data_IF_722759756651
#
_entry.id   IF_722759756651
#
_cell.length_a   1.000
_cell.length_b   1.000
_cell.length_c   1.000
_cell.angle_alpha   90.00
_cell.angle_beta   90.00
_cell.angle_gamma   90.00
#
_symmetry.space_group_name_H-M   'P 1'
#
loop_
_entity.id
_entity.type
_entity.pdbx_description
1 polymer ?
#
# COMPACT_ATOMS: atom_id res chain seq x y z
N UNK A 1 -2.20 -9.08 -25.23
CA UNK A 1 -2.76 -8.31 -24.22
C UNK A 1 -4.41 -8.34 -24.56
N UNK A 2 -5.06 -9.04 -23.70
CA UNK A 2 -6.66 -8.44 -24.05
C UNK A 2 -7.47 -7.62 -22.98
N UNK A 3 -8.04 -6.36 -23.19
CA UNK A 3 -8.74 -5.82 -22.10
C UNK A 3 -10.40 -5.99 -22.15
N UNK A 4 -10.54 -6.49 -20.95
CA UNK A 4 -11.69 -6.89 -20.82
C UNK A 4 -12.68 -5.73 -19.96
N UNK A 5 -13.84 -5.15 -20.52
CA UNK A 5 -14.07 -4.01 -19.80
C UNK A 5 -15.90 -3.99 -19.49
N UNK A 6 -16.32 -3.84 -18.71
CA UNK A 6 -17.39 -4.16 -18.04
C UNK A 6 -17.84 -2.64 -17.35
N UNK A 7 -19.28 -2.63 -18.34
CA UNK A 7 -19.94 -1.04 -17.70
C UNK A 7 -20.97 -1.58 -17.07
N UNK A 8 -21.42 -0.95 -16.19
CA UNK A 8 -22.65 -0.85 -15.04
C UNK A 8 -22.98 0.63 -14.56
N UNK A 9 -24.33 0.47 -14.17
CA UNK A 9 -25.45 1.75 -13.98
C UNK A 9 -24.82 2.13 -12.76
N UNK A 10 -24.40 3.49 -12.63
CA UNK A 10 -23.61 4.07 -11.04
C UNK A 10 -23.95 3.70 -10.15
N UNK A 11 -25.29 3.36 -9.79
CA UNK A 11 -25.87 2.62 -8.48
C UNK A 11 -25.47 1.72 -8.05
N UNK A 12 -24.89 0.46 -9.10
CA UNK A 12 -24.64 -0.72 -9.09
C UNK A 12 -23.04 -0.94 -9.40
N UNK A 13 -22.21 0.53 -9.30
CA UNK A 13 -20.90 0.26 -9.47
C UNK A 13 -19.89 -0.13 -8.19
N UNK A 14 -20.26 -0.08 -7.04
CA UNK A 14 -19.71 -0.80 -5.78
C UNK A 14 -20.05 -2.58 -5.21
N UNK A 15 -21.27 -2.89 -6.03
CA UNK A 15 -21.57 -4.28 -6.06
C UNK A 15 -20.56 -4.80 -7.14
N UNK A 16 -20.51 -4.21 -8.78
CA UNK A 16 -19.60 -5.08 -9.73
C UNK A 16 -18.13 -4.69 -9.44
N UNK A 17 -17.53 -4.21 -9.05
CA UNK A 17 -16.11 -3.71 -8.33
C UNK A 17 -16.05 -4.70 -7.36
N UNK A 18 -16.88 -5.16 -6.56
CA UNK A 18 -16.19 -5.71 -5.12
C UNK A 18 -16.40 -7.43 -6.26
N UNK A 19 -17.50 -8.02 -7.23
CA UNK A 19 -17.52 -9.08 -8.09
C UNK A 19 -15.90 -8.82 -8.44
N UNK A 20 -16.04 -8.01 -9.30
CA UNK A 20 -14.71 -8.17 -10.57
C UNK A 20 -13.49 -8.25 -9.66
N UNK A 21 -13.25 -7.64 -8.40
CA UNK A 21 -12.45 -7.68 -7.58
C UNK A 21 -11.44 -9.18 -7.36
N UNK A 22 -12.46 -9.51 -7.15
CA UNK A 22 -12.01 -11.20 -6.73
C UNK A 22 -11.65 -12.15 -7.72
N UNK A 23 -12.04 -11.66 -9.43
CA UNK A 23 -12.06 -12.24 -10.72
C UNK A 23 -10.61 -12.09 -11.27
N UNK A 24 -10.61 -10.76 -10.76
CA UNK A 24 -9.68 -9.98 -10.91
C UNK A 24 -8.02 -9.52 -9.94
N UNK A 25 -7.79 -10.03 -9.25
CA UNK A 25 -6.80 -9.96 -8.14
C UNK A 25 -5.47 -9.21 -9.03
N UNK A 26 -5.33 -8.80 -10.28
CA UNK A 26 -4.49 -8.02 -10.52
C UNK A 26 -4.37 -6.51 -10.61
N UNK A 27 -6.02 -5.84 -10.37
CA UNK A 27 -6.75 -4.83 -10.16
C UNK A 27 -7.56 -4.72 -11.52
N UNK A 28 -8.32 -3.49 -10.74
CA UNK A 28 -9.18 -2.59 -11.96
C UNK A 28 -9.20 -1.43 -12.14
N UNK A 29 -9.40 -0.98 -13.35
CA UNK A 29 -9.31 0.20 -13.85
C UNK A 29 -10.67 0.68 -13.52
N UNK A 30 -10.74 1.67 -13.00
CA UNK A 30 -12.16 2.11 -13.35
C UNK A 30 -12.56 3.87 -14.10
N UNK A 31 -13.29 3.73 -14.93
CA UNK A 31 -13.61 4.93 -15.75
C UNK A 31 -15.51 5.65 -15.87
N UNK A 32 -15.21 6.72 -15.27
CA UNK A 32 -16.80 7.26 -15.11
C UNK A 32 -17.23 7.84 -16.46
N UNK A 33 -17.74 7.61 -16.93
CA UNK A 33 -18.56 7.86 -18.28
C UNK A 33 -20.29 8.68 -18.10
N UNK A 34 -20.61 9.61 -18.69
CA UNK A 34 -22.05 10.11 -18.97
C UNK A 34 -23.48 8.54 -18.10
N UNK A 35 -23.62 8.65 -17.19
CA UNK A 35 -24.46 7.45 -16.79
C UNK A 35 -23.87 6.00 -17.06
N UNK A 36 -23.29 6.18 -16.71
CA UNK A 36 -22.34 4.95 -16.28
C UNK A 36 -20.97 4.51 -15.52
N UNK A 37 -20.24 3.49 -15.15
CA UNK A 37 -18.72 2.92 -14.60
C UNK A 37 -18.50 2.28 -15.54
N UNK A 38 -17.46 2.59 -15.50
CA UNK A 38 -16.56 0.92 -16.97
C UNK A 38 -14.94 0.66 -15.85
N UNK A 39 -15.86 -0.55 -16.09
CA UNK A 39 -14.17 -1.38 -15.25
C UNK A 39 -13.90 -2.42 -15.64
N UNK A 40 -12.35 -2.43 -16.13
CA UNK A 40 -11.57 -2.80 -16.75
C UNK A 40 -10.36 -3.76 -16.62
N UNK A 41 -10.51 -5.02 -17.00
CA UNK A 41 -9.20 -5.40 -16.44
C UNK A 41 -8.31 -6.07 -17.73
N UNK A 42 -7.00 -6.57 -17.79
CA UNK A 42 -6.18 -6.91 -18.70
C UNK A 42 -5.59 -7.86 -18.30
N UNK A 43 -5.31 -8.63 -19.00
CA UNK A 43 -4.48 -10.42 -18.77
C UNK A 43 -4.26 -10.80 -20.26
N UNK A 44 -2.99 -11.69 -20.37
CA UNK A 44 -3.49 -12.24 -21.52
C UNK A 44 -4.24 -13.05 -22.07
N UNK A 45 -4.01 -13.98 -23.33
CA UNK A 45 -4.98 -14.73 -23.59
C UNK A 45 -4.83 -16.40 -22.79
N UNK A 46 -6.40 -16.93 -22.31
CA UNK A 46 -6.55 -17.52 -20.98
C UNK A 46 -6.39 -17.41 -19.44
N UNK A 47 -5.91 -15.98 -19.33
CA UNK A 47 -5.28 -15.25 -18.07
C UNK A 47 -7.12 -14.39 -17.27
N UNK A 48 -7.90 -14.17 -18.16
CA UNK A 48 -8.81 -13.52 -18.02
C UNK A 48 -10.08 -14.20 -17.92
N UNK A 49 -11.03 -14.02 -16.69
CA UNK A 49 -12.22 -14.96 -16.51
C UNK A 49 -13.16 -15.11 -17.36
N UNK A 50 -14.25 -16.00 -17.74
CA UNK A 50 -14.59 -16.00 -18.87
C UNK A 50 -16.29 -15.22 -18.73
N UNK A 51 -16.15 -14.70 -19.88
CA UNK A 51 -17.53 -13.73 -20.06
C UNK A 51 -18.80 -14.23 -19.14
N UNK A 52 -19.30 -15.57 -19.50
CA UNK A 52 -20.15 -15.92 -18.67
C UNK A 52 -20.08 -16.10 -16.91
N UNK A 53 -18.66 -15.72 -16.14
CA UNK A 53 -18.28 -15.76 -14.90
C UNK A 53 -18.25 -14.12 -14.98
N UNK A 54 -18.10 -13.31 -15.67
CA UNK A 54 -18.59 -11.94 -15.23
C UNK A 54 -20.18 -11.75 -15.42
N UNK A 55 -20.57 -12.37 -16.11
CA UNK A 55 -22.12 -12.06 -16.47
C UNK A 55 -22.86 -12.63 -15.22
N UNK A 56 -22.36 -14.09 -14.18
CA UNK A 56 -22.82 -14.24 -13.65
C UNK A 56 -22.47 -13.53 -11.82
N UNK A 57 -21.39 -12.86 -12.20
CA UNK A 57 -20.98 -12.32 -11.09
C UNK A 57 -21.79 -10.49 -10.96
N UNK A 58 -21.71 -9.82 -12.12
CA UNK A 58 -21.98 -8.69 -12.45
C UNK A 58 -23.90 -8.55 -12.56
N UNK A 59 -24.57 -9.61 -12.67
CA UNK A 59 -25.79 -9.98 -12.39
C UNK A 59 -26.93 -9.26 -13.23
N UNK A 60 -28.16 -8.77 -13.38
CA UNK A 60 -28.88 -8.05 -13.57
C UNK A 60 -28.48 -6.25 -13.63
N UNK A 61 -27.01 -6.07 -13.18
CA UNK A 61 -26.90 -4.80 -13.76
C UNK A 61 -25.74 -4.71 -14.72
N UNK A 62 -25.33 -5.31 -15.80
CA UNK A 62 -24.63 -5.40 -16.23
C UNK A 62 -25.38 -4.75 -17.63
N UNK A 63 -24.81 -3.95 -17.98
CA UNK A 63 -24.93 -2.56 -19.33
C UNK A 63 -24.41 -3.19 -20.81
N UNK A 64 -23.55 -3.91 -20.67
CA UNK A 64 -22.07 -4.17 -21.81
C UNK A 64 -21.06 -4.89 -21.15
N UNK A 65 -20.35 -5.65 -22.09
CA UNK A 65 -19.31 -6.81 -22.02
C UNK A 65 -18.44 -6.49 -22.63
N UNK A 66 -17.58 -5.65 -22.98
CA UNK A 66 -16.61 -5.44 -24.43
C UNK A 66 -15.01 -6.01 -23.82
N UNK A 67 -14.67 -7.47 -25.07
CA UNK A 67 -13.88 -7.43 -25.16
C UNK A 67 -12.70 -7.18 -26.32
N UNK A 68 -11.61 -6.63 -26.12
CA UNK A 68 -10.64 -5.88 -27.37
C UNK A 68 -9.49 -6.44 -27.00
N UNK A 69 -8.96 -6.58 -27.87
CA UNK A 69 -7.38 -7.33 -28.39
C UNK A 69 -6.81 -5.45 -27.88
N UNK A 70 -6.18 -5.55 -27.19
CA UNK A 70 -5.02 -4.17 -27.14
C UNK A 70 -3.74 -4.20 -27.93
N UNK A 71 -3.48 -2.73 -28.64
CA UNK A 71 -2.71 -2.75 -29.98
C UNK A 71 -1.42 -3.46 -28.87
N UNK A 72 0.05 -3.34 -29.36
CA UNK A 72 0.93 -3.52 -28.52
C UNK A 72 1.77 -2.40 -28.62
N UNK A 73 1.16 -1.04 -29.08
CA UNK A 73 1.33 0.10 -28.46
C UNK A 73 0.80 0.46 -26.71
N UNK A 74 -0.01 -0.29 -26.22
CA UNK A 74 -0.16 -0.37 -25.06
C UNK A 74 0.42 0.17 -24.08
N UNK A 75 2.06 -0.99 -23.84
CA UNK A 75 3.21 -0.86 -23.46
C UNK A 75 3.43 0.56 -22.77
N UNK A 76 3.52 1.14 -24.13
CA UNK A 76 4.18 3.06 -24.60
C UNK A 76 2.78 3.71 -23.89
N UNK A 77 1.32 3.69 -23.97
CA UNK A 77 0.63 3.92 -23.32
C UNK A 77 0.58 4.03 -21.84
N UNK A 78 0.58 2.81 -21.20
CA UNK A 78 0.73 2.43 -19.41
C UNK A 78 1.98 3.39 -19.01
N UNK A 79 3.24 3.46 -20.00
CA UNK A 79 3.89 4.45 -19.48
C UNK A 79 3.33 5.76 -18.99
N UNK A 80 2.60 5.74 -20.19
CA UNK A 80 2.05 7.60 -20.13
C UNK A 80 1.02 7.90 -18.82
N UNK A 81 1.04 6.89 -18.22
CA UNK A 81 -0.01 6.77 -16.81
C UNK A 81 1.05 6.62 -15.53
N UNK A 82 1.55 6.43 -15.33
CA UNK A 82 2.87 6.44 -14.57
C UNK A 82 4.09 7.46 -14.46
N UNK A 83 3.79 8.90 -14.44
CA UNK A 83 4.49 10.26 -14.63
C UNK A 83 5.52 9.95 -13.24
N UNK A 84 6.55 10.79 -13.34
CA UNK A 84 7.15 10.57 -12.46
C UNK A 84 6.55 12.04 -10.93
N UNK A 85 6.91 12.02 -10.26
CA UNK A 85 6.39 12.86 -9.01
C UNK A 85 7.05 13.24 -8.10
N UNK A 86 7.23 14.47 -7.95
CA UNK A 86 8.04 15.11 -7.07
C UNK A 86 7.92 15.27 -5.38
N UNK A 87 8.25 14.66 -4.62
CA UNK A 87 7.32 14.53 -3.23
C UNK A 87 8.60 15.83 -2.44
N UNK A 88 7.85 16.45 -1.58
CA UNK A 88 8.11 17.60 -1.11
C UNK A 88 9.66 18.27 -1.42
N UNK A 89 9.82 18.68 -3.01
CA UNK A 89 10.88 19.15 -3.42
C UNK A 89 11.94 18.37 -3.23
N UNK A 90 11.71 17.20 -2.54
CA UNK A 90 13.59 16.49 -2.65
C UNK A 90 13.60 15.44 -2.98
N UNK A 91 12.40 14.68 -3.32
CA UNK A 91 12.21 12.98 -3.46
C UNK A 91 12.17 12.80 -4.73
N UNK A 92 12.72 12.57 -5.87
CA UNK A 92 11.97 12.40 -7.45
C UNK A 92 11.72 10.95 -7.46
N UNK A 93 10.68 10.96 -7.33
CA UNK A 93 9.94 9.32 -7.56
C UNK A 93 9.25 9.06 -8.90
N UNK A 94 9.83 8.30 -9.72
CA UNK A 94 9.64 8.28 -11.20
C UNK A 94 10.39 6.41 -11.35
N UNK A 95 9.29 5.85 -12.36
CA UNK A 95 9.82 4.47 -13.12
C UNK A 95 11.38 4.40 -14.13
N UNK A 96 11.69 3.56 -13.99
CA UNK A 96 13.21 3.23 -14.48
C UNK A 96 13.29 3.94 -16.18
N UNK A 97 12.32 4.24 -16.71
CA UNK A 97 12.14 4.94 -18.21
C UNK A 97 12.36 6.51 -18.44
N UNK A 98 12.23 6.87 -16.74
CA UNK A 98 12.02 8.45 -16.93
C UNK A 98 13.57 8.39 -16.35
N UNK A 99 13.81 9.82 -16.59
CA UNK A 99 15.08 10.97 -16.34
C UNK A 99 15.61 11.06 -14.56
N UNK A 100 16.32 10.63 -13.84
CA UNK A 100 16.34 11.51 -13.03
C UNK A 100 16.24 12.55 -12.62
N UNK A 101 16.02 13.41 -11.98
CA UNK A 101 16.05 14.89 -11.85
C UNK A 101 17.31 15.55 -11.15
N UNK A 102 17.87 16.33 -11.48
CA UNK A 102 19.37 16.71 -10.69
C UNK A 102 18.81 17.47 -9.69
N UNK A 103 19.48 17.51 -8.64
CA UNK A 103 19.31 17.59 -7.45
C UNK A 103 18.72 17.22 -6.45
N UNK A 104 17.70 16.09 -6.69
CA UNK A 104 16.96 15.62 -5.89
C UNK A 104 17.20 14.26 -5.99
N UNK A 105 16.80 13.60 -4.80
CA UNK A 105 16.72 12.01 -3.99
C UNK A 105 16.04 11.15 -5.18
N UNK A 106 16.74 10.34 -5.68
CA UNK A 106 16.36 9.91 -6.84
C UNK A 106 15.85 8.02 -6.35
N UNK A 107 14.20 8.18 -6.91
CA UNK A 107 13.62 6.66 -6.47
C UNK A 107 12.69 6.32 -7.65
N UNK A 108 13.26 5.20 -7.80
CA UNK A 108 12.93 4.25 -8.88
C UNK A 108 12.08 3.28 -8.35
N UNK A 109 10.75 3.49 -9.01
CA UNK A 109 9.74 2.38 -8.36
C UNK A 109 9.05 1.66 -9.95
N UNK A 110 9.24 1.03 -10.32
CA UNK A 110 8.83 0.10 -11.77
C UNK A 110 7.50 0.12 -11.26
N UNK A 111 6.61 0.49 -12.02
CA UNK A 111 4.70 -0.37 -11.34
C UNK A 111 5.24 -1.96 -12.08
N UNK A 112 4.59 -2.01 -10.93
CA UNK A 112 4.49 -3.96 -11.32
C UNK A 112 3.56 -4.32 -10.95
N UNK A 113 3.01 -5.92 -10.71
CA UNK A 113 1.97 -6.45 -10.18
C UNK A 113 1.50 -5.74 -8.34
N UNK A 114 2.90 -5.48 -7.62
CA UNK A 114 2.86 -4.83 -6.83
C UNK A 114 1.91 -3.67 -6.13
N UNK A 115 0.96 -3.18 -5.01
CA UNK A 115 0.61 -1.76 -5.02
C UNK A 115 1.74 -1.04 -4.43
N UNK A 116 1.97 0.84 -4.70
CA UNK A 116 2.30 1.03 -4.39
C UNK A 116 3.34 1.99 -5.54
N UNK A 117 3.23 2.39 -6.73
CA UNK A 117 4.14 3.14 -7.61
C UNK A 117 4.06 4.39 -7.16
N UNK A 118 3.96 4.91 -6.21
CA UNK A 118 4.27 6.23 -5.01
C UNK A 118 3.02 7.20 -5.63
N UNK A 119 2.03 7.22 -6.55
CA UNK A 119 1.69 8.07 -7.53
C UNK A 119 0.19 8.23 -6.54
N UNK A 120 -0.11 6.99 -5.50
CA UNK A 120 -1.43 7.58 -4.64
C UNK A 120 -0.70 8.34 -3.31
N UNK A 121 -1.98 9.26 -3.40
CA UNK A 121 -1.97 10.60 -2.24
C UNK A 121 -1.87 9.67 -0.52
N UNK A 122 -2.01 8.28 -0.45
CA UNK A 122 -1.25 7.52 0.56
C UNK A 122 0.27 7.74 0.80
N UNK A 123 0.73 7.15 -0.43
CA UNK A 123 1.97 6.71 -0.70
C UNK A 123 2.47 7.95 -0.25
N UNK A 124 2.32 9.21 -0.41
CA UNK A 124 2.35 10.54 -0.84
C UNK A 124 2.93 11.13 0.52
N UNK A 125 1.55 10.99 1.17
CA UNK A 125 1.69 11.41 2.58
C UNK A 125 2.77 10.65 3.35
N UNK A 126 3.19 9.23 3.20
CA UNK A 126 3.83 8.78 3.96
C UNK A 126 5.38 9.12 3.80
N UNK A 127 5.78 9.34 2.36
CA UNK A 127 6.69 10.15 1.66
C UNK A 127 7.21 11.72 2.82
N UNK A 128 6.25 12.42 2.73
CA UNK A 128 6.16 13.84 3.50
C UNK A 128 6.52 13.66 4.67
N UNK A 129 6.19 12.82 5.61
CA UNK A 129 5.99 12.67 6.92
C UNK A 129 8.04 12.12 6.69
N UNK A 130 8.43 11.27 6.22
CA UNK A 130 9.51 10.59 6.29
C UNK A 130 10.86 11.65 5.93
N UNK A 131 10.37 12.22 5.03
CA UNK A 131 11.34 13.62 4.49
C UNK A 131 10.91 14.54 6.14
N UNK A 132 10.18 15.10 6.36
CA UNK A 132 10.16 15.94 7.77
C UNK A 132 11.03 15.35 8.85
N UNK A 133 10.59 14.00 8.85
CA UNK A 133 11.51 13.14 10.07
C UNK A 133 12.88 13.27 9.94
N UNK A 134 13.65 12.92 8.69
CA UNK A 134 14.74 13.52 7.91
C UNK A 134 15.66 14.81 7.90
N UNK A 135 14.42 16.12 8.11
CA UNK A 135 14.98 17.58 7.91
C UNK A 135 15.09 17.56 9.61
N UNK A 136 14.29 17.14 10.52
CA UNK A 136 14.51 17.24 11.73
C UNK A 136 15.18 16.16 12.44
N UNK A 137 16.40 15.57 11.90
CA UNK A 137 17.32 14.72 12.44
C UNK A 137 17.02 13.64 13.05
N UNK A 138 15.79 12.89 12.71
CA UNK A 138 15.25 11.50 13.22
C UNK A 138 15.05 10.66 12.49
N UNK A 139 15.90 10.96 11.22
CA UNK A 139 16.60 9.86 10.54
C UNK A 139 17.83 9.13 10.55
N UNK A 140 17.45 8.30 11.46
CA UNK A 140 18.61 7.43 12.18
C UNK A 140 17.98 6.16 12.93
N UNK A 141 18.94 5.23 12.85
CA UNK A 141 18.55 4.11 13.47
C UNK A 141 17.71 3.15 12.62
N UNK A 142 16.99 1.87 13.20
CA UNK A 142 16.15 1.26 12.35
C UNK A 142 14.99 1.35 11.96
N UNK A 143 14.20 1.62 11.07
CA UNK A 143 12.81 1.32 10.56
C UNK A 143 12.15 0.09 9.88
N UNK A 144 10.93 0.18 10.30
CA UNK A 144 10.11 -1.26 9.76
C UNK A 144 9.22 -0.98 8.83
N UNK A 145 8.91 -0.91 7.63
CA UNK A 145 7.79 -0.56 6.92
C UNK A 145 6.69 -1.99 6.81
N UNK A 146 5.66 -1.94 7.68
CA UNK A 146 4.51 -2.56 7.52
C UNK A 146 3.55 -2.25 6.35
N UNK A 147 3.95 -3.65 5.63
CA UNK A 147 2.72 -4.04 4.12
C UNK A 147 3.73 -2.93 3.09
N UNK A 148 5.01 -3.19 3.23
CA UNK A 148 6.01 -2.84 2.25
C UNK A 148 5.45 -2.57 1.10
N UNK A 149 4.59 -3.83 -0.02
CA UNK A 149 4.02 -3.37 -1.45
C UNK A 149 5.75 -3.75 -2.46
N UNK A 150 5.62 -2.35 -3.28
CA UNK A 150 6.53 -2.17 -4.12
C UNK A 150 8.02 -1.52 -3.22
N UNK A 151 7.69 -1.52 -1.79
CA UNK A 151 9.03 -1.25 -1.43
C UNK A 151 9.49 0.37 -1.49
N UNK A 152 8.09 0.96 -1.67
CA UNK A 152 8.65 2.40 -1.95
C UNK A 152 9.36 3.47 -0.80
N UNK A 153 8.08 2.82 0.27
CA UNK A 153 8.57 3.32 1.78
C UNK A 153 9.76 2.91 2.45
N UNK A 154 10.26 1.81 2.30
CA UNK A 154 11.33 1.23 2.44
C UNK A 154 12.53 1.68 1.96
N UNK A 155 12.59 1.86 0.64
CA UNK A 155 14.05 2.51 -0.04
C UNK A 155 13.72 4.02 0.30
N UNK A 156 12.85 4.69 0.25
CA UNK A 156 12.62 6.03 0.83
C UNK A 156 14.06 6.48 1.77
N UNK A 157 12.58 5.71 2.79
CA UNK A 157 13.69 5.45 4.23
C UNK A 157 15.34 5.30 4.42
N UNK A 158 15.25 4.16 3.54
CA UNK A 158 16.84 4.08 3.77
C UNK A 158 17.89 5.24 2.68
N UNK A 159 16.96 5.62 2.00
CA UNK A 159 17.68 6.81 1.21
C UNK A 159 17.48 7.71 1.80
N UNK A 160 17.30 7.93 2.76
CA UNK A 160 16.77 9.51 3.80
C UNK A 160 17.74 8.96 5.08
N UNK A 161 18.48 7.79 5.15
CA UNK A 161 19.74 7.60 6.25
C UNK A 161 19.31 6.57 7.48
N UNK A 162 17.85 6.49 7.27
CA UNK A 162 17.07 5.04 8.06
C UNK A 162 18.53 3.50 7.76
N UNK A 163 18.99 2.91 9.01
CA UNK A 163 19.54 1.66 8.73
C UNK A 163 19.43 1.07 9.90
N UNK A 164 19.45 -0.76 9.83
CA UNK A 164 18.79 -1.17 9.03
C UNK A 164 17.09 -0.67 8.90
N UNK A 165 17.07 -0.88 7.65
CA UNK A 165 15.42 -1.27 6.59
C UNK A 165 14.66 -2.36 6.77
N UNK A 166 14.00 -3.00 7.41
CA UNK A 166 12.85 -3.83 7.36
C UNK A 166 11.55 -3.91 6.91
N UNK A 167 11.73 -4.30 5.48
CA UNK A 167 9.80 -4.39 4.94
C UNK A 167 9.35 -5.54 5.08
N UNK A 168 7.76 -5.70 5.38
CA UNK A 168 7.38 -6.84 5.16
C UNK A 168 5.95 -6.73 4.49
N UNK A 169 5.25 -7.86 4.35
CA UNK A 169 4.80 -8.20 3.14
C UNK A 169 3.75 -9.41 3.52
N UNK A 170 2.70 -9.56 3.08
CA UNK A 170 1.84 -11.23 3.23
C UNK A 170 2.19 -11.94 1.49
N UNK A 171 2.30 -10.90 0.61
CA UNK A 171 2.26 -11.46 -0.50
C UNK A 171 3.86 -11.75 -1.11
N UNK A 172 4.39 -12.68 -1.39
CA UNK A 172 5.48 -12.88 -2.23
C UNK A 172 5.90 -12.55 -3.53
N UNK A 173 4.63 -11.87 -4.15
CA UNK A 173 5.26 -11.46 -5.36
C UNK A 173 5.42 -9.65 -4.89
N UNK A 174 5.24 -9.22 -3.78
CA UNK A 174 5.11 -7.69 -2.90
C UNK A 174 6.83 -7.68 -2.90
N UNK A 175 7.26 -8.92 -2.36
CA UNK A 175 8.30 -9.07 -1.32
C UNK A 175 9.74 -9.19 -2.88
N UNK A 176 9.21 -9.54 -3.78
CA UNK A 176 10.00 -9.96 -4.92
C UNK A 176 10.07 -8.43 -5.55
N UNK A 177 9.24 -7.80 -5.71
CA UNK A 177 8.77 -6.29 -6.35
C UNK A 177 9.74 -5.41 -5.43
N UNK A 178 9.57 -5.31 -4.20
CA UNK A 178 10.15 -4.94 -3.47
C UNK A 178 11.92 -5.33 -3.16
N UNK A 179 12.49 -6.17 -3.36
CA UNK A 179 13.77 -6.55 -3.56
C UNK A 179 14.25 -6.31 -4.57
N UNK A 180 13.67 -6.23 -5.84
CA UNK A 180 13.67 -5.60 -7.29
C UNK A 180 14.23 -4.15 -7.23
N UNK A 181 12.75 -3.40 -7.10
CA UNK A 181 13.23 -1.60 -6.69
C UNK A 181 14.30 -1.83 -6.03
N UNK A 182 14.57 -2.13 -4.51
CA UNK A 182 15.58 -1.87 -3.87
C UNK A 182 16.87 -1.90 -4.67
N UNK A 183 17.30 -2.83 -5.32
CA UNK A 183 18.37 -3.16 -6.22
C UNK A 183 18.61 -2.07 -6.82
N UNK A 184 17.09 -1.52 -8.15
CA UNK A 184 17.61 -0.83 -8.83
C UNK A 184 17.85 0.97 -8.21
N UNK A 185 17.52 1.17 -7.01
CA UNK A 185 18.04 2.36 -6.24
C UNK A 185 19.11 1.79 -5.54
N UNK A 186 20.36 0.42 -5.67
CA UNK A 186 21.44 0.35 -4.91
C UNK A 186 21.32 0.64 -3.43
N UNK A 187 20.23 0.56 -2.44
CA UNK A 187 19.92 0.51 -1.04
C UNK A 187 19.67 -0.88 -0.58
N UNK A 188 19.73 -1.02 0.39
CA UNK A 188 19.82 -2.49 1.13
C UNK A 188 18.17 -2.45 2.03
N UNK A 189 17.82 -3.61 1.77
CA UNK A 189 16.30 -3.61 2.70
C UNK A 189 16.11 -4.87 3.15
N UNK A 190 16.00 -5.38 4.32
CA UNK A 190 15.57 -6.66 4.93
C UNK A 190 14.30 -6.85 4.52
N UNK A 191 13.49 -8.00 3.78
CA UNK A 191 12.51 -8.12 3.54
C UNK A 191 12.20 -9.46 3.57
N UNK A 192 11.02 -9.53 4.19
CA UNK A 192 9.80 -11.01 4.70
C UNK A 192 9.01 -10.74 4.63
N UNK A 193 8.55 -11.76 3.64
CA UNK A 193 7.06 -12.08 3.55
C UNK A 193 6.41 -12.90 4.99
N UNK A 194 5.62 -12.33 5.30
CA UNK A 194 4.95 -12.18 6.44
C UNK A 194 3.42 -11.78 6.57
N UNK A 195 2.55 -12.64 7.35
CA UNK A 195 0.96 -12.25 7.19
C UNK A 195 1.37 -11.45 9.04
N UNK A 196 0.98 -10.07 8.52
CA UNK A 196 0.96 -9.39 10.13
C UNK A 196 -0.26 -9.31 10.59
N UNK A 197 -1.50 -10.26 10.83
CA UNK A 197 -2.42 -10.66 11.10
C UNK A 197 -2.42 -11.16 11.99
N UNK A 198 -1.32 -12.50 11.79
CA UNK A 198 -1.12 -13.17 12.42
C UNK A 198 0.05 -12.97 13.43
N UNK A 199 0.47 -12.32 13.33
CA UNK A 199 2.14 -11.79 14.27
C UNK A 199 2.66 -10.81 14.05
N UNK A 200 3.03 -9.89 14.44
CA UNK A 200 4.13 -8.66 14.22
C UNK A 200 5.63 -8.87 14.43
N UNK A 201 6.14 -9.51 13.46
CA UNK A 201 7.51 -8.50 13.71
C UNK A 201 8.38 -7.89 15.22
N UNK A 202 9.46 -7.85 15.20
CA UNK A 202 10.02 -7.06 15.86
C UNK A 202 10.55 -5.62 15.49
N UNK A 203 9.77 -4.80 16.13
CA UNK A 203 9.58 -3.40 15.07
C UNK A 203 10.67 -2.13 15.32
N UNK A 204 10.95 -1.76 15.08
CA UNK A 204 12.05 -0.91 15.11
C UNK A 204 11.08 0.18 15.59
N UNK A 205 12.06 1.48 16.46
CA UNK A 205 11.42 2.20 16.53
C UNK A 205 10.96 3.39 15.91
N UNK A 206 11.09 3.42 14.59
CA UNK A 206 9.93 3.60 13.47
C UNK A 206 9.63 2.96 12.82
N UNK A 207 8.47 3.19 12.69
CA UNK A 207 7.30 2.16 11.19
C UNK A 207 6.51 3.08 10.63
N UNK A 208 6.24 2.93 9.51
CA UNK A 208 6.16 3.42 8.86
C UNK A 208 4.92 1.87 8.20
N UNK A 209 3.58 2.51 7.82
CA UNK A 209 2.62 1.38 7.46
C UNK A 209 1.60 2.64 6.59
N UNK A 210 1.29 1.80 4.91
CA UNK A 210 -0.05 2.58 4.35
C UNK A 210 -0.27 1.76 3.73
N UNK A 211 -1.33 1.23 5.14
CA UNK A 211 -2.86 -0.10 4.57
C UNK A 211 -4.01 0.83 5.49
N UNK A 212 -4.86 -0.03 5.04
CA UNK A 212 -6.32 0.04 5.36
C UNK A 212 -6.50 0.05 7.21
N UNK A 213 -7.62 0.72 7.46
CA UNK A 213 -8.01 0.79 8.85
C UNK A 213 -8.36 -0.56 9.49
N UNK A 214 -9.21 -1.37 8.67
CA UNK A 214 -9.23 -2.60 9.36
C UNK A 214 -7.82 -3.24 9.80
N UNK A 215 -7.07 -3.38 9.03
CA UNK A 215 -5.72 -4.08 8.75
C UNK A 215 -5.37 -3.17 10.31
N UNK A 216 -4.83 -1.81 10.44
CA UNK A 216 -4.12 -1.17 11.19
C UNK A 216 -4.89 -1.05 12.79
N UNK A 217 -6.34 -1.67 12.70
CA UNK A 217 -6.81 -1.96 14.23
C UNK A 217 -6.68 -3.35 14.47
N UNK A 218 -6.38 -4.72 13.24
CA UNK A 218 -5.75 -6.10 14.42
C UNK A 218 -4.57 -5.91 14.01
N UNK A 219 -3.28 -4.69 13.29
CA UNK A 219 -2.12 -4.60 14.48
C UNK A 219 -2.10 -4.05 15.69
N UNK A 220 -2.81 -3.29 16.19
CA UNK A 220 -3.34 -2.46 17.10
C UNK A 220 -3.42 -3.97 18.43
N UNK A 221 -4.38 -4.69 17.95
CA UNK A 221 -5.01 -5.32 19.43
C UNK A 221 -3.92 -6.14 19.38
N UNK A 222 -2.81 -6.49 18.51
CA UNK A 222 -1.67 -7.48 18.62
C UNK A 222 -1.20 -7.62 20.26
N UNK A 223 -1.19 -5.86 20.58
CA UNK A 223 0.02 -5.68 21.62
C UNK A 223 -0.92 -5.02 22.87
N UNK A 224 -2.54 -5.87 23.38
CA UNK A 224 -2.90 -5.13 24.31
C UNK A 224 -2.00 -5.43 25.37
N UNK A 225 -1.61 -5.06 26.33
CA UNK A 225 -0.98 -5.60 27.46
C UNK A 225 -1.51 -5.90 28.87
N UNK A 226 -2.87 -5.79 28.72
CA UNK A 226 -4.12 -5.87 29.60
C UNK A 226 -4.78 -6.87 29.54
N UNK A 227 -4.88 -7.88 28.45
CA UNK A 227 -5.29 -8.86 28.26
C UNK A 227 -6.95 -9.43 28.23
N UNK A 228 -7.66 -8.59 28.65
CA UNK A 228 -9.03 -8.48 29.41
C UNK A 228 -10.12 -8.17 28.16
N UNK A 229 -9.97 -7.87 27.21
CA UNK A 229 -10.97 -8.45 26.69
C UNK A 229 -10.96 -9.28 25.57
N UNK A 230 -12.15 -10.07 26.88
CA UNK A 230 -12.45 -11.80 26.79
C UNK A 230 -13.37 -11.96 25.11
N UNK A 231 -12.41 -12.33 24.23
CA UNK A 231 -12.71 -13.89 23.30
C UNK A 231 -11.77 -14.41 22.80
N UNK A 232 -12.51 -15.80 22.92
CA UNK A 232 -12.01 -16.93 22.37
C UNK A 232 -10.16 -16.85 21.59
N UNK A 233 -9.28 -16.87 21.84
CA UNK A 233 -8.25 -17.39 21.48
C UNK A 233 -8.48 -18.70 21.36
N UNK A 234 -9.06 -19.42 20.50
CA UNK A 234 -8.59 -20.95 19.72
C UNK A 234 -7.14 -21.21 19.45
N UNK A 235 -6.58 -21.83 20.41
CA UNK A 235 -5.41 -22.14 20.34
C UNK A 235 -4.31 -22.70 19.63
N UNK A 236 -3.84 -21.53 18.82
CA UNK A 236 -2.25 -21.86 18.19
C UNK A 236 -1.28 -22.03 19.09
N UNK A 237 -0.42 -22.73 18.94
CA UNK A 237 0.82 -23.19 19.85
C UNK A 237 1.48 -22.04 19.88
N UNK A 238 1.39 -21.70 21.17
CA UNK A 238 2.65 -20.21 21.57
C UNK A 238 4.21 -20.97 21.10
N UNK A 239 4.49 -20.36 20.54
CA UNK A 239 5.97 -19.97 20.11
C UNK A 239 6.32 -19.00 21.50
N UNK A 240 6.55 -19.11 22.41
CA UNK A 240 6.92 -18.31 23.76
C UNK A 240 7.36 -17.05 23.40
N UNK A 241 7.39 -15.90 22.51
CA UNK A 241 7.79 -14.44 22.90
C UNK A 241 8.33 -14.34 24.19
N UNK A 242 9.64 -14.13 24.69
CA UNK A 242 10.17 -13.83 25.91
C UNK A 242 10.16 -12.68 26.55
N UNK A 243 9.45 -11.84 25.61
CA UNK A 243 9.20 -10.90 25.81
C UNK A 243 8.37 -9.47 24.58
N UNK A 244 7.63 -8.60 24.92
CA UNK A 244 6.71 -8.19 23.80
C UNK A 244 7.38 -7.24 23.20
N UNK A 245 7.65 -6.68 22.02
CA UNK A 245 8.71 -6.27 21.06
C UNK A 245 8.52 -4.70 21.88
N UNK A 246 9.72 -4.02 21.76
CA UNK A 246 9.82 -2.82 22.02
C UNK A 246 8.95 -2.24 21.19
N UNK A 247 8.42 -0.98 21.99
CA UNK A 247 7.38 0.38 21.64
C UNK A 247 8.25 0.72 20.67
N UNK A 248 7.28 1.33 19.06
CA UNK A 248 7.41 2.48 18.40
C UNK A 248 7.58 3.83 18.97
N UNK A 249 8.58 4.12 18.92
CA UNK A 249 8.53 6.03 19.18
C UNK A 249 7.95 6.70 18.56
N UNK A 250 7.96 6.54 16.59
CA UNK A 250 6.97 7.20 15.85
C UNK A 250 6.40 6.19 15.06
N UNK A 251 5.41 6.60 14.41
CA UNK A 251 4.62 5.39 13.80
C UNK A 251 4.06 6.44 12.62
N UNK A 252 4.30 6.23 11.41
CA UNK A 252 3.67 7.17 9.95
C UNK A 252 2.29 6.00 9.62
N UNK A 253 1.12 6.78 9.69
CA UNK A 253 0.82 5.33 9.12
C UNK A 253 -0.59 6.15 8.21
N UNK A 254 -0.99 5.57 7.58
CA UNK A 254 -1.71 6.43 6.15
C UNK A 254 -2.04 5.03 4.95
N UNK A 255 -3.24 5.28 4.06
CA UNK A 255 -4.02 3.96 3.82
C UNK A 255 -5.27 4.67 4.42
N UNK A 256 -5.42 5.48 4.90
CA UNK A 256 -6.81 5.71 5.74
C UNK A 256 -7.89 7.13 5.15
N UNK A 257 -9.10 6.74 5.13
CA UNK A 257 -9.78 8.10 5.19
C UNK A 257 -10.06 8.99 6.10
N UNK A 258 -10.24 10.35 6.08
CA UNK A 258 -10.27 11.51 7.20
C UNK A 258 -10.94 10.86 8.18
N UNK A 259 -12.48 10.39 8.38
CA UNK A 259 -13.24 9.97 9.37
C UNK A 259 -12.44 8.82 10.14
N UNK A 260 -11.43 7.98 9.36
CA UNK A 260 -10.67 6.87 10.45
C UNK A 260 -9.69 7.58 11.36
N UNK A 261 -9.07 8.88 11.40
CA UNK A 261 -7.85 9.18 11.71
C UNK A 261 -8.39 9.24 13.43
N UNK A 262 -9.33 9.38 13.91
CA UNK A 262 -9.63 9.95 15.82
C UNK A 262 -9.44 8.07 15.97
N UNK A 263 -10.34 7.23 15.36
CA UNK A 263 -10.26 6.08 15.44
C UNK A 263 -9.06 5.35 16.07
N UNK A 264 -8.27 5.75 14.40
CA UNK A 264 -6.88 4.91 14.63
C UNK A 264 -5.59 5.21 15.68
N UNK A 265 -5.98 6.66 15.89
CA UNK A 265 -5.04 7.31 16.77
C UNK A 265 -5.60 6.59 18.11
N UNK A 266 -6.73 6.69 18.68
CA UNK A 266 -7.45 5.53 20.00
C UNK A 266 -6.52 4.29 20.09
N UNK A 267 -7.23 3.24 18.98
CA UNK A 267 -6.49 2.24 18.86
C UNK A 267 -4.90 2.03 18.96
N UNK A 268 -3.96 2.97 18.85
CA UNK A 268 -2.96 3.05 18.94
C UNK A 268 -2.32 3.90 20.73
N UNK A 269 -3.16 4.16 21.02
CA UNK A 269 -2.95 4.80 22.92
C UNK A 269 -2.62 3.94 23.51
N UNK A 270 -2.92 2.81 23.58
CA UNK A 270 -2.74 1.97 24.70
C UNK A 270 -0.88 1.51 24.24
N UNK A 271 -0.36 1.57 22.86
CA UNK A 271 0.87 1.93 22.83
C UNK A 271 1.61 2.38 23.39
N UNK A 272 1.39 3.53 24.14
CA UNK A 272 1.55 4.62 24.41
C UNK A 272 1.91 5.59 23.38
N UNK A 273 1.31 5.84 22.41
CA UNK A 273 1.23 6.83 21.32
C UNK A 273 0.45 7.91 21.68
N UNK A 274 0.55 9.13 21.27
CA UNK A 274 -0.43 9.87 20.50
C UNK A 274 -0.31 10.77 19.50
N UNK A 275 -1.07 11.31 18.94
CA UNK A 275 -1.09 12.22 17.38
C UNK A 275 -0.16 13.18 18.09
N UNK A 276 0.59 13.00 17.02
CA UNK A 276 1.50 14.60 16.88
C UNK A 276 1.34 15.48 15.81
N UNK A 277 0.68 15.13 14.59
CA UNK A 277 0.65 15.65 13.21
C UNK A 277 -0.60 14.47 12.42
N UNK A 278 -1.09 15.11 11.62
CA UNK A 278 -2.72 14.75 10.70
C UNK A 278 -2.16 15.42 9.47
N UNK A 279 -2.53 14.57 8.33
CA UNK A 279 -2.54 15.06 7.01
C UNK A 279 -3.62 14.70 6.29
N UNK A 280 -4.56 15.19 5.44
CA UNK A 280 -5.62 14.82 4.82
C UNK A 280 -5.17 15.53 3.06
N UNK A 281 -5.44 14.56 2.08
CA UNK A 281 -4.91 14.88 0.42
C UNK A 281 -6.10 13.95 -0.15
N UNK A 282 -7.61 15.25 -0.59
CA UNK A 282 -8.54 14.69 -1.09
C UNK A 282 -9.18 13.60 -0.18
N UNK A 283 -9.78 12.56 -0.41
CA UNK A 283 -10.32 11.17 0.36
C UNK A 283 -9.15 10.59 1.09
N UNK A 284 -8.23 11.31 1.36
CA UNK A 284 -6.78 9.68 1.89
C UNK A 284 -6.32 10.90 3.08
N UNK A 285 -5.91 10.07 4.06
CA UNK A 285 -5.52 11.17 5.22
C UNK A 285 -3.77 9.97 5.68
N UNK A 286 -3.78 10.42 6.43
CA UNK A 286 -2.46 9.73 7.14
C UNK A 286 -1.78 10.79 8.75
N UNK A 287 -1.42 9.84 9.51
CA UNK A 287 -1.48 9.87 11.21
C UNK A 287 -0.16 10.02 11.11
N UNK A 288 0.81 11.33 12.46
CA UNK A 288 1.95 11.09 12.98
C UNK A 288 1.67 10.53 14.19
N UNK A 289 2.36 9.30 14.62
CA UNK A 289 1.81 9.14 16.09
C UNK A 289 3.36 9.20 16.79
N UNK A 290 3.54 9.90 18.02
CA UNK A 290 4.68 9.49 18.57
C UNK A 290 4.00 9.12 20.37
N UNK A 291 5.43 8.81 20.82
CA UNK A 291 5.71 8.16 22.31
C UNK A 291 5.41 9.43 23.41
#
# INVERSE_FOLDING_TARGET
>A
LIRLAVRCAPEQAEIVLAELTVLAPNGVEEERGPGFVEYAIYGGEGELPELGEIEVAAGDGLVEVVSTEVPDDWADRWQDFHKPLLVGERLWLRPSWEEPREGAIDLVVDPGRAFGTGAHPTTRLCLEFLLELEQAGEASGPLTDLGTGSGVLAIAAAKLGWDPVRGYDHEEPSIEAAGTNAKANGVRVELECRNLREGLPELAPTVVANMTAPVLRVIAEQRDPDGDRGRARQSLPAVALTSPPPIPITMVLSGLLPAELDEIAEVFAPWGLSEADRRVQGDWAALLLRA
#
